data_IF_451663029147
#
_entry.id   IF_451663029147
#
_cell.length_a   1.000
_cell.length_b   1.000
_cell.length_c   1.000
_cell.angle_alpha   90.00
_cell.angle_beta   90.00
_cell.angle_gamma   90.00
#
_symmetry.space_group_name_H-M   'P 1'
#
loop_
_entity.id
_entity.type
_entity.pdbx_description
1 polymer ?
#
# COMPACT_ATOMS: atom_id res chain seq x y z
N UNK A 1 10.51 18.89 10.96
CA UNK A 1 10.16 17.18 11.24
C UNK A 1 9.54 16.67 9.78
N UNK A 2 10.11 16.08 9.46
CA UNK A 2 10.09 15.60 8.42
C UNK A 2 9.06 14.41 7.55
N UNK A 3 8.67 13.63 8.78
CA UNK A 3 7.99 12.12 9.17
C UNK A 3 7.15 11.87 10.22
N UNK A 4 5.98 11.54 10.03
CA UNK A 4 5.19 11.25 11.24
C UNK A 4 4.18 10.16 11.28
N UNK A 5 4.49 9.16 11.88
CA UNK A 5 3.68 7.91 11.76
C UNK A 5 2.80 7.82 12.43
N UNK A 6 1.35 7.86 12.23
CA UNK A 6 0.10 8.06 12.73
C UNK A 6 -0.42 6.44 13.14
N UNK A 7 0.00 5.62 13.92
CA UNK A 7 -0.11 4.42 13.94
C UNK A 7 -2.08 4.27 14.49
N UNK A 8 -2.56 5.14 15.95
CA UNK A 8 -3.91 4.68 15.77
C UNK A 8 -5.08 4.69 14.80
N UNK A 9 -5.45 3.78 15.41
CA UNK A 9 -7.20 3.93 14.86
C UNK A 9 -8.06 4.08 15.37
N UNK A 10 -8.88 4.41 14.81
CA UNK A 10 -10.28 5.15 15.11
C UNK A 10 -10.26 6.53 15.65
N UNK A 11 -9.57 7.35 15.32
CA UNK A 11 -9.39 8.49 15.15
C UNK A 11 -10.57 9.21 14.41
N UNK A 12 -11.45 10.02 14.70
CA UNK A 12 -12.33 10.59 14.33
C UNK A 12 -12.15 11.42 13.02
N UNK A 13 -12.94 10.79 11.99
CA UNK A 13 -12.53 11.62 10.82
C UNK A 13 -12.50 13.17 10.35
N UNK A 14 -13.33 13.65 11.31
CA UNK A 14 -13.71 15.52 11.22
C UNK A 14 -12.21 15.66 11.99
N UNK A 15 -11.65 15.27 12.71
CA UNK A 15 -10.49 15.70 13.49
C UNK A 15 -9.03 15.00 12.55
N UNK A 16 -9.29 14.19 11.78
CA UNK A 16 -8.16 13.99 10.07
C UNK A 16 -8.58 14.92 9.35
N UNK A 17 -9.65 15.09 8.66
CA UNK A 17 -9.89 16.53 8.47
C UNK A 17 -9.67 17.55 8.47
N UNK A 18 -9.48 17.99 9.90
CA UNK A 18 -8.83 19.26 10.27
C UNK A 18 -7.32 19.03 10.50
N UNK A 19 -6.56 18.47 10.97
CA UNK A 19 -5.37 18.04 10.81
C UNK A 19 -4.97 18.63 9.35
N UNK A 20 -5.47 17.46 7.94
CA UNK A 20 -5.11 17.28 6.71
C UNK A 20 -5.33 19.21 6.38
N UNK A 21 -6.50 19.03 6.95
CA UNK A 21 -6.57 21.21 5.79
C UNK A 21 -5.59 21.84 6.88
N UNK A 22 -5.38 21.88 8.00
CA UNK A 22 -4.37 22.23 8.68
C UNK A 22 -2.71 22.11 7.76
N UNK A 23 -2.59 21.50 7.71
CA UNK A 23 -1.32 20.95 7.11
C UNK A 23 -1.22 21.51 5.40
N UNK A 24 -2.34 21.45 4.95
CA UNK A 24 -2.67 21.80 3.55
C UNK A 24 -2.32 23.44 3.53
N UNK A 25 -3.28 24.06 4.56
CA UNK A 25 -3.05 25.88 4.86
C UNK A 25 -1.58 26.21 5.01
N UNK A 26 -1.00 25.57 5.65
CA UNK A 26 0.68 26.17 6.78
C UNK A 26 1.57 25.73 5.19
N UNK A 27 0.92 25.07 4.51
CA UNK A 27 2.23 24.48 3.19
C UNK A 27 3.16 23.70 3.33
N UNK A 28 2.97 22.86 4.99
CA UNK A 28 4.13 21.73 5.76
C UNK A 28 4.47 20.50 4.86
N UNK A 29 5.45 20.60 4.42
CA UNK A 29 6.08 19.45 3.58
C UNK A 29 6.45 17.70 4.52
N UNK A 30 5.79 18.03 6.10
CA UNK A 30 5.67 16.23 6.50
C UNK A 30 5.03 15.57 5.88
N UNK A 31 5.61 14.69 5.66
CA UNK A 31 4.77 13.37 5.40
C UNK A 31 4.29 12.75 6.37
N UNK A 32 3.08 12.24 6.36
CA UNK A 32 1.58 11.77 7.17
C UNK A 32 1.93 10.13 6.76
N UNK A 33 2.16 9.29 7.57
CA UNK A 33 2.12 8.05 7.30
C UNK A 33 0.22 7.89 8.40
N UNK A 34 -0.74 6.97 7.81
CA UNK A 34 -1.85 6.51 8.69
C UNK A 34 -2.71 7.76 8.38
N UNK A 35 -3.29 7.91 9.32
CA UNK A 35 -3.78 6.79 10.38
C UNK A 35 -4.12 5.28 10.34
N UNK A 36 -4.38 4.98 11.55
CA UNK A 36 -4.66 3.17 11.33
C UNK A 36 -3.45 2.73 10.51
N UNK A 37 -1.82 2.35 10.80
CA UNK A 37 -1.34 1.94 9.60
C UNK A 37 -0.28 1.20 11.11
N UNK A 38 0.44 0.11 10.46
CA UNK A 38 1.91 -0.13 11.08
C UNK A 38 2.81 0.41 11.10
N UNK A 39 2.81 1.62 10.11
CA UNK A 39 3.99 2.25 10.51
C UNK A 39 4.74 1.50 8.93
N UNK A 40 6.73 2.03 9.27
CA UNK A 40 7.31 1.99 7.79
C UNK A 40 8.44 0.74 8.63
N UNK A 41 9.39 0.55 7.64
CA UNK A 41 10.49 -0.31 8.07
C UNK A 41 11.00 -0.65 6.50
N UNK A 42 12.52 -0.51 7.03
CA UNK A 42 13.81 -0.49 5.95
C UNK A 42 14.65 -1.25 6.65
N UNK A 43 14.54 -3.19 5.85
CA UNK A 43 15.04 -3.61 6.57
C UNK A 43 16.48 -3.33 6.43
N UNK A 44 17.34 -3.76 7.78
CA UNK A 44 18.55 -3.40 8.39
C UNK A 44 18.80 -2.00 8.74
N UNK A 45 18.41 -1.42 8.73
CA UNK A 45 18.32 0.39 8.55
C UNK A 45 17.26 0.96 9.65
N UNK A 46 16.34 0.73 9.42
CA UNK A 46 15.26 1.49 10.46
C UNK A 46 13.71 0.88 10.24
N UNK A 47 13.45 1.22 11.84
CA UNK A 47 11.83 0.22 11.66
C UNK A 47 10.91 1.67 12.45
N UNK A 48 10.13 2.21 12.27
CA UNK A 48 8.83 3.28 13.14
C UNK A 48 7.86 2.33 12.99
N UNK A 49 7.31 2.50 14.10
CA UNK A 49 5.56 1.14 14.01
C UNK A 49 5.62 0.18 14.81
N UNK A 50 5.18 -0.93 14.76
CA UNK A 50 4.84 -2.01 15.21
C UNK A 50 4.30 -3.34 14.53
N UNK A 51 5.56 -2.85 12.78
CA UNK A 51 5.62 -3.93 12.36
C UNK A 51 6.53 -4.66 13.07
N UNK A 52 6.57 -6.34 12.88
CA UNK A 52 6.84 -7.01 13.19
C UNK A 52 8.72 -7.27 12.45
N UNK A 53 9.95 -6.97 13.06
CA UNK A 53 11.16 -7.03 12.39
C UNK A 53 11.65 -8.02 12.11
N UNK A 54 11.53 -9.83 12.45
CA UNK A 54 11.89 -10.73 12.36
C UNK A 54 11.25 -11.43 10.96
N UNK A 55 9.91 -11.06 10.67
CA UNK A 55 9.83 -11.41 9.16
C UNK A 55 10.40 -10.33 8.17
N UNK A 56 11.29 -9.45 8.26
CA UNK A 56 12.17 -8.91 7.14
C UNK A 56 12.82 -9.29 7.17
N UNK A 57 13.80 -8.73 5.68
CA UNK A 57 14.93 -9.24 4.78
C UNK A 57 15.87 -8.34 3.86
N UNK A 58 16.65 -7.54 4.31
CA UNK A 58 16.90 -7.12 2.92
C UNK A 58 16.92 -7.24 1.93
N UNK A 59 16.60 -6.45 0.94
CA UNK A 59 16.88 -6.93 -0.71
C UNK A 59 15.91 -5.75 -1.23
N UNK A 60 15.38 -5.50 -3.06
CA UNK A 60 15.30 -4.61 -3.53
C UNK A 60 13.31 -4.34 -3.80
N UNK A 61 12.69 -4.66 -2.80
CA UNK A 61 11.34 -4.60 -3.43
C UNK A 61 10.34 -4.22 -2.57
N UNK A 62 9.82 -3.09 -2.92
CA UNK A 62 8.84 -2.25 -2.03
C UNK A 62 8.09 -3.04 -1.98
N UNK A 63 7.42 -2.67 -0.72
CA UNK A 63 6.14 -3.01 -0.21
C UNK A 63 5.27 -1.77 -0.11
N UNK A 64 3.80 -1.67 -0.74
CA UNK A 64 2.58 -0.71 0.02
C UNK A 64 1.54 -1.04 0.19
N UNK A 65 1.01 -0.97 1.72
CA UNK A 65 -0.15 -1.38 1.68
C UNK A 65 -1.16 -0.92 2.88
N UNK A 66 -2.77 -0.62 2.57
CA UNK A 66 -3.74 -0.10 3.76
C UNK A 66 -3.39 -0.89 4.91
N UNK A 67 -3.42 -2.27 4.89
CA UNK A 67 -3.61 -3.61 5.48
C UNK A 67 -2.05 -3.91 6.56
N UNK A 68 -2.37 -4.00 7.71
CA UNK A 68 -0.82 -4.23 8.39
C UNK A 68 -1.19 -5.59 8.23
N UNK A 69 -1.97 -6.51 8.40
CA UNK A 69 -1.58 -8.15 7.87
C UNK A 69 -1.36 -8.82 6.71
N UNK A 70 -1.93 -8.03 5.70
CA UNK A 70 -1.20 -8.46 4.19
C UNK A 70 -0.29 -8.15 3.76
N UNK A 71 0.36 -6.72 4.82
CA UNK A 71 2.08 -6.41 4.66
C UNK A 71 2.45 -7.14 5.38
N UNK A 72 2.53 -8.12 6.12
CA UNK A 72 3.22 -9.00 7.22
C UNK A 72 3.44 -10.17 6.06
N UNK A 73 2.24 -10.59 5.51
CA UNK A 73 1.58 -11.14 4.33
C UNK A 73 3.02 -11.86 3.54
N UNK A 74 3.08 -10.53 2.61
CA UNK A 74 3.69 -9.95 1.53
C UNK A 74 5.40 -9.96 1.84
N UNK A 75 5.74 -9.34 3.31
CA UNK A 75 6.80 -9.40 3.67
C UNK A 75 7.10 -10.67 3.71
N UNK A 76 6.82 -11.37 4.47
CA UNK A 76 6.89 -12.76 4.92
C UNK A 76 7.21 -13.66 3.69
N UNK A 77 6.04 -13.90 2.98
CA UNK A 77 6.42 -14.57 1.37
C UNK A 77 7.94 -14.36 0.84
N UNK A 78 8.03 -12.53 0.76
CA UNK A 78 9.48 -12.39 0.08
C UNK A 78 10.75 -12.44 0.97
N UNK A 79 10.43 -12.90 2.07
CA UNK A 79 11.67 -13.04 2.92
C UNK A 79 11.83 -14.54 2.61
N UNK A 80 10.72 -15.25 2.78
CA UNK A 80 10.96 -17.13 2.69
C UNK A 80 11.71 -17.55 1.11
N UNK A 81 10.85 -16.50 -0.14
CA UNK A 81 11.62 -16.77 -1.18
C UNK A 81 12.73 -16.22 -1.46
N UNK A 82 13.58 -15.76 -0.21
CA UNK A 82 15.02 -14.99 -0.03
C UNK A 82 15.34 -13.65 -1.20
N UNK A 83 14.25 -12.76 -1.28
CA UNK A 83 13.86 -11.75 -2.35
C UNK A 83 14.01 -10.49 -1.06
N UNK A 84 13.23 -10.56 -0.51
CA UNK A 84 13.49 -9.52 0.89
C UNK A 84 13.00 -8.03 0.57
N UNK A 85 13.18 -7.32 1.37
CA UNK A 85 12.08 -5.74 0.99
C UNK A 85 13.60 -4.40 0.88
N UNK A 86 13.22 -3.85 -0.03
CA UNK A 86 13.65 -2.28 0.20
C UNK A 86 12.95 -1.55 1.04
N UNK A 87 11.84 -1.17 1.19
CA UNK A 87 10.99 -0.95 2.06
C UNK A 87 9.84 -1.40 2.12
N UNK A 88 9.04 -1.15 3.33
CA UNK A 88 7.60 -2.08 3.76
C UNK A 88 6.82 -0.81 4.17
N UNK A 89 6.10 -0.02 3.44
CA UNK A 89 5.10 1.03 4.34
C UNK A 89 3.76 0.40 4.23
N UNK A 90 3.65 0.62 5.43
CA UNK A 90 1.26 0.40 5.22
C UNK A 90 1.35 2.31 5.70
N UNK A 91 0.44 2.70 4.50
CA UNK A 91 -0.22 3.60 4.73
C UNK A 91 -1.45 4.19 5.34
N UNK A 92 -1.74 2.41 5.88
CA UNK A 92 -3.39 2.54 6.94
C UNK A 92 -4.17 2.75 6.15
N UNK A 93 -5.15 2.12 6.84
CA UNK A 93 -6.72 1.92 6.42
C UNK A 93 -7.99 3.21 6.13
N UNK A 94 -7.49 4.12 7.00
CA UNK A 94 -8.61 4.93 7.53
C UNK A 94 -8.95 5.84 5.79
N UNK A 95 -9.83 6.35 5.76
CA UNK A 95 -10.55 7.33 4.69
C UNK A 95 -9.86 8.54 4.37
N UNK A 96 -9.39 9.20 5.60
CA UNK A 96 -8.79 10.76 5.57
C UNK A 96 -7.27 10.09 6.57
N UNK A 97 -6.88 9.68 5.39
CA UNK A 97 -4.58 9.61 5.59
C UNK A 97 -4.24 10.40 4.89
N UNK A 98 -3.02 10.07 5.33
CA UNK A 98 -1.66 11.06 4.38
C UNK A 98 -1.31 10.82 3.70
N UNK A 99 -0.23 10.14 3.13
CA UNK A 99 0.65 9.20 1.81
C UNK A 99 -0.27 8.50 1.36
N UNK A 100 -0.87 8.40 0.07
CA UNK A 100 -1.30 7.60 -0.74
C UNK A 100 -0.19 6.54 -1.30
N UNK A 101 -1.76 5.56 -1.89
CA UNK A 101 -0.28 4.70 -2.86
C UNK A 101 0.62 5.12 -3.99
N UNK A 102 -0.52 6.09 -4.79
CA UNK A 102 0.79 6.61 -5.22
C UNK A 102 1.49 7.39 -5.26
N UNK A 103 1.64 8.25 -3.81
CA UNK A 103 2.67 8.64 -3.50
C UNK A 103 3.71 8.14 -3.23
N UNK A 104 3.75 6.80 -2.55
CA UNK A 104 4.74 5.41 -2.52
C UNK A 104 5.27 5.23 -3.46
N UNK A 105 4.42 4.97 -4.52
CA UNK A 105 4.73 4.17 -5.59
C UNK A 105 6.01 5.26 -6.82
N UNK A 106 4.94 6.60 -6.38
CA UNK A 106 6.45 7.90 -6.93
C UNK A 106 7.93 7.31 -6.01
N UNK A 107 7.90 7.05 -4.62
CA UNK A 107 8.96 6.84 -4.01
C UNK A 107 10.00 6.15 -4.33
N UNK A 108 9.03 4.74 -4.66
CA UNK A 108 9.60 3.63 -4.87
C UNK A 108 10.07 3.54 -6.69
N UNK A 109 9.54 4.36 -7.59
CA UNK A 109 9.68 4.47 -8.67
C UNK A 109 11.21 5.35 -8.51
N UNK A 110 11.34 6.11 -7.99
CA UNK A 110 12.77 7.08 -8.15
C UNK A 110 13.57 6.82 -7.13
N UNK A 111 14.12 5.34 -6.13
CA UNK A 111 14.46 4.97 -5.20
C UNK A 111 15.79 4.02 -5.94
N UNK A 112 16.83 4.09 -6.10
CA UNK A 112 17.46 3.07 -6.97
C UNK A 112 17.61 1.82 -6.24
N UNK A 113 17.21 1.68 -4.91
CA UNK A 113 17.27 0.40 -4.26
C UNK A 113 16.35 -0.50 -4.62
N UNK A 114 15.28 0.11 -5.12
CA UNK A 114 14.10 -0.91 -5.60
C UNK A 114 14.23 -1.56 -6.65
N UNK A 115 13.97 -2.41 -7.08
CA UNK A 115 13.53 -2.98 -8.76
C UNK A 115 12.02 -3.23 -9.07
N UNK A 116 11.43 -3.84 -7.96
CA UNK A 116 9.82 -3.72 -8.01
C UNK A 116 9.01 -3.41 -7.02
N UNK A 117 7.97 -3.96 -6.85
CA UNK A 117 7.04 -3.09 -5.93
C UNK A 117 5.55 -4.03 -5.96
N UNK A 118 5.33 -4.58 -4.70
CA UNK A 118 4.07 -5.29 -4.24
C UNK A 118 2.72 -3.89 -3.81
N UNK A 119 1.91 -3.62 -4.58
CA UNK A 119 1.27 -2.88 -4.06
C UNK A 119 -0.26 -3.74 -3.65
N UNK A 120 -0.62 -3.29 -2.24
CA UNK A 120 -1.41 -4.47 -1.71
C UNK A 120 -3.05 -2.87 -1.64
N UNK A 121 -4.24 -3.05 -1.98
CA UNK A 121 -5.36 -2.73 -1.64
C UNK A 121 -6.35 -3.01 -1.22
N UNK A 122 -7.37 -2.50 -0.97
CA UNK A 122 -8.80 -2.65 -0.42
C UNK A 122 -9.97 -2.27 -1.70
N UNK A 123 -10.87 -2.86 -1.16
CA UNK A 123 -12.38 -2.15 -1.84
C UNK A 123 -12.77 -1.08 -1.13
N UNK A 124 -13.53 0.26 -1.90
CA UNK A 124 -13.47 1.69 -1.30
C UNK A 124 -12.81 2.32 -1.56
N UNK A 125 -13.13 3.40 -2.21
CA UNK A 125 -12.17 4.29 -2.34
C UNK A 125 -11.82 4.38 -4.14
N UNK A 126 -10.91 5.26 -4.49
CA UNK A 126 -10.29 5.43 -5.62
C UNK A 126 -8.89 5.44 -5.62
N UNK A 127 -8.15 5.47 -4.49
CA UNK A 127 -6.71 5.28 -4.69
C UNK A 127 -5.91 4.07 -5.20
N UNK A 128 -5.92 3.12 -5.33
CA UNK A 128 -5.58 2.01 -5.92
C UNK A 128 -5.51 2.07 -7.51
N UNK A 129 -6.81 2.51 -8.18
CA UNK A 129 -6.87 2.74 -9.51
C UNK A 129 -6.33 4.17 -9.90
N UNK A 130 -6.33 5.30 -8.92
CA UNK A 130 -5.88 6.31 -9.34
C UNK A 130 -4.05 6.07 -9.35
N UNK A 131 -3.42 5.05 -8.21
CA UNK A 131 -2.39 4.64 -8.41
C UNK A 131 -1.76 3.97 -9.80
N UNK A 132 -2.65 3.19 -10.25
CA UNK A 132 -2.67 2.18 -11.41
C UNK A 132 -2.65 2.86 -12.49
N UNK A 133 -3.18 4.01 -12.63
CA UNK A 133 -2.99 5.20 -14.11
C UNK A 133 -2.14 5.49 -14.19
N UNK A 134 -1.47 6.23 -12.87
CA UNK A 134 0.08 6.82 -12.89
C UNK A 134 1.07 5.58 -13.08
N UNK A 135 0.77 4.32 -12.57
CA UNK A 135 2.03 3.40 -12.57
C UNK A 135 1.82 3.12 -14.58
N UNK A 136 0.82 2.78 -15.21
CA UNK A 136 1.08 2.82 -16.77
C UNK A 136 1.38 3.68 -17.56
N UNK A 137 1.79 4.82 -16.76
CA UNK A 137 1.71 6.22 -17.33
C UNK A 137 3.76 6.86 -17.39
N UNK A 138 4.16 6.30 -16.05
CA UNK A 138 5.44 7.02 -15.63
C UNK A 138 6.70 5.65 -15.02
N UNK A 139 5.26 4.27 -14.06
CA UNK A 139 6.30 3.28 -13.43
C UNK A 139 7.26 2.77 -14.56
N UNK A 140 8.45 2.89 -14.15
CA UNK A 140 9.90 2.28 -14.84
C UNK A 140 10.03 0.90 -14.30
N UNK A 141 9.23 0.39 -13.07
CA UNK A 141 9.62 -0.77 -12.01
C UNK A 141 8.43 -1.60 -12.80
N UNK A 142 8.51 -3.13 -12.53
CA UNK A 142 7.11 -4.04 -12.31
C UNK A 142 6.85 -3.65 -11.03
N UNK A 143 5.25 -3.83 -11.18
CA UNK A 143 4.58 -3.67 -10.34
C UNK A 143 3.59 -5.08 -10.28
N UNK A 144 3.43 -5.39 -8.99
CA UNK A 144 2.39 -6.50 -8.79
C UNK A 144 1.22 -5.92 -7.83
N UNK A 145 -0.08 -6.38 -8.12
CA UNK A 145 -1.11 -5.73 -7.64
C UNK A 145 -1.87 -7.11 -6.72
N UNK A 146 -2.48 -6.87 -5.47
CA UNK A 146 -3.80 -7.54 -4.83
C UNK A 146 -4.72 -6.25 -4.22
N UNK A 147 -5.63 -6.85 -4.47
CA UNK A 147 -6.78 -6.36 -3.90
C UNK A 147 -7.61 -7.10 -2.57
N UNK A 148 -7.63 -6.46 -1.91
CA UNK A 148 -8.54 -7.27 -0.37
C UNK A 148 -9.83 -7.25 -0.65
N UNK A 149 -10.96 -7.85 -0.30
CA UNK A 149 -12.32 -7.88 0.16
C UNK A 149 -13.16 -8.09 -1.59
N UNK A 150 -12.90 -9.29 -2.18
CA UNK A 150 -13.42 -10.07 -3.29
C UNK A 150 -14.82 -10.36 -2.93
N UNK A 151 -14.77 -11.14 -1.83
CA UNK A 151 -16.22 -11.93 -1.04
C UNK A 151 -16.72 -10.53 -0.39
N UNK A 152 -16.42 -9.67 -0.48
CA UNK A 152 -17.29 -8.56 0.19
C UNK A 152 -18.54 -8.62 -0.30
N UNK A 153 -20.24 -8.56 0.78
CA UNK A 153 -20.84 -8.36 0.60
C UNK A 153 -21.88 -6.99 -0.04
N UNK A 154 -22.32 -6.68 -1.27
CA UNK A 154 -22.86 -5.37 -1.61
C UNK A 154 -23.42 -4.72 0.09
N UNK A 155 -23.23 -3.60 0.51
CA UNK A 155 -23.27 -2.41 1.69
C UNK A 155 -22.91 -2.52 2.58
N UNK A 156 -22.12 -3.90 2.82
CA UNK A 156 -21.31 -3.87 4.37
C UNK A 156 -19.91 -3.11 4.40
N UNK A 157 -19.41 -2.24 4.95
CA UNK A 157 -18.37 -2.00 5.59
C UNK A 157 -17.46 -3.17 6.07
N UNK A 158 -16.45 -2.98 5.78
CA UNK A 158 -15.43 -4.34 6.36
C UNK A 158 -14.49 -3.76 7.38
N UNK A 159 -13.68 -4.56 8.13
CA UNK A 159 -12.95 -3.95 9.20
C UNK A 159 -12.05 -2.58 9.36
N UNK A 160 -11.50 -2.02 8.22
CA UNK A 160 -11.02 -0.68 7.73
C UNK A 160 -12.17 0.49 7.91
N UNK A 161 -12.20 1.85 8.32
CA UNK A 161 -12.88 2.43 8.33
C UNK A 161 -13.18 3.11 6.86
N UNK A 162 -12.56 2.83 5.80
CA UNK A 162 -12.27 3.12 4.24
C UNK A 162 -12.94 2.37 3.30
N UNK A 163 -13.13 1.12 3.18
CA UNK A 163 -13.67 0.01 3.00
C UNK A 163 -15.03 -0.40 2.89
N UNK A 164 -15.75 1.10 2.15
CA UNK A 164 -16.96 1.23 2.01
C UNK A 164 -17.14 1.02 0.29
N UNK A 165 -17.75 0.08 -0.02
CA UNK A 165 -18.23 0.32 -1.43
C UNK A 165 -19.54 1.22 -1.62
N UNK A 166 -19.37 2.48 -2.62
CA UNK A 166 -20.76 3.38 -2.86
C UNK A 166 -20.84 3.20 -3.86
N UNK A 167 -22.05 3.21 -4.18
CA UNK A 167 -22.81 3.47 -5.76
C UNK A 167 -22.28 2.81 -6.79
N UNK A 168 -22.14 1.29 -6.05
CA UNK A 168 -21.11 0.80 -7.46
C UNK A 168 -19.82 0.77 -7.65
N UNK A 169 -18.93 1.77 -7.35
CA UNK A 169 -17.46 1.87 -7.67
C UNK A 169 -16.80 1.64 -6.65
N UNK A 170 -15.76 1.24 -6.86
CA UNK A 170 -14.59 0.60 -5.84
C UNK A 170 -14.70 -0.80 -5.49
N UNK A 171 -15.18 -1.44 -6.12
CA UNK A 171 -15.26 -3.25 -5.69
C UNK A 171 -13.90 -3.64 -6.27
N UNK A 172 -13.67 -4.50 -5.68
CA UNK A 172 -12.60 -5.33 -5.48
C UNK A 172 -12.69 -5.65 -7.53
N UNK A 173 -13.50 -6.44 -7.80
CA UNK A 173 -13.18 -6.70 -9.53
C UNK A 173 -12.80 -5.41 -10.20
N UNK A 174 -13.93 -4.30 -9.97
CA UNK A 174 -13.08 -2.90 -11.35
C UNK A 174 -12.03 -2.75 -10.54
N UNK A 175 -11.64 -2.87 -9.15
CA UNK A 175 -9.96 -2.60 -9.12
C UNK A 175 -8.85 -2.97 -9.53
N UNK A 176 -9.29 -4.50 -9.60
CA UNK A 176 -8.07 -5.40 -9.88
C UNK A 176 -8.53 -5.12 -11.99
N UNK A 177 -9.38 -5.42 -12.66
CA UNK A 177 -9.27 -5.01 -14.00
C UNK A 177 -8.88 -3.69 -14.41
N UNK A 178 -9.02 -2.45 -13.43
CA UNK A 178 -7.80 -0.97 -13.72
C UNK A 178 -6.52 -1.42 -13.42
N UNK A 179 -6.24 -2.18 -12.79
CA UNK A 179 -4.81 -2.57 -12.72
C UNK A 179 -3.94 -3.66 -13.53
N UNK A 180 -5.17 -4.67 -14.33
CA UNK A 180 -4.53 -5.45 -15.56
C UNK A 180 -4.42 -4.34 -16.47
N UNK A 181 -5.29 -3.56 -16.74
CA UNK A 181 -5.39 -2.78 -17.59
C UNK A 181 -4.53 -1.34 -17.92
N UNK A 182 -3.44 -1.29 -16.57
CA UNK A 182 -2.46 -0.43 -16.59
C UNK A 182 -0.86 -1.40 -16.57
N UNK A 183 -1.08 -2.59 -17.07
CA UNK A 183 -0.04 -3.63 -17.01
C UNK A 183 0.52 -4.04 -15.83
N UNK A 184 -0.48 -3.78 -14.49
CA UNK A 184 -0.02 -4.42 -13.64
C UNK A 184 -0.08 -5.70 -13.29
N UNK A 185 0.86 -7.08 -13.05
CA UNK A 185 0.12 -8.59 -12.81
C UNK A 185 -0.57 -8.20 -11.61
N UNK A 186 -1.97 -9.05 -11.58
CA UNK A 186 -2.14 -8.93 -10.43
C UNK A 186 -2.52 -10.64 -9.85
N UNK A 187 -2.79 -10.44 -8.62
CA UNK A 187 -3.14 -12.09 -7.94
C UNK A 187 -4.24 -11.65 -7.35
N UNK A 188 -5.26 -12.95 -7.06
CA UNK A 188 -6.25 -13.03 -6.13
C UNK A 188 -6.26 -13.76 -4.94
N UNK A 189 -5.06 -14.48 -5.15
CA UNK A 189 -4.85 -15.03 -3.83
C UNK A 189 -3.45 -14.61 -2.82
N UNK A 190 -4.38 -14.05 -1.70
CA UNK A 190 -2.87 -13.08 -0.97
C UNK A 190 -1.78 -14.44 -0.59
N UNK A 191 -1.51 -15.66 -0.77
CA UNK A 191 -0.52 -16.26 -0.54
C UNK A 191 0.19 -16.22 -1.79
N UNK A 192 0.01 -16.00 -2.72
CA UNK A 192 0.53 -15.50 -4.27
C UNK A 192 0.98 -14.54 -4.49
N UNK A 193 1.07 -13.57 -3.17
CA UNK A 193 2.21 -12.26 -3.64
C UNK A 193 3.13 -12.11 -4.36
N UNK A 194 4.12 -13.20 -3.48
CA UNK A 194 5.97 -13.02 -3.37
C UNK A 194 5.91 -13.79 -4.80
N UNK A 195 5.21 -15.18 -4.74
CA UNK A 195 5.34 -15.70 -6.11
C UNK A 195 5.20 -15.22 -7.62
N UNK A 196 3.95 -14.36 -7.44
CA UNK A 196 3.99 -13.50 -8.16
C UNK A 196 4.81 -12.64 -8.56
N UNK A 197 5.32 -11.85 -7.74
CA UNK A 197 6.44 -10.80 -7.67
C UNK A 197 7.59 -11.54 -8.63
N UNK A 198 7.99 -12.27 -8.19
CA UNK A 198 9.19 -13.28 -8.85
C UNK A 198 8.97 -13.70 -9.97
N UNK A 199 7.86 -13.77 -10.64
CA UNK A 199 7.30 -14.12 -11.92
C UNK A 199 7.75 -13.17 -12.94
N UNK A 200 7.44 -11.97 -12.30
CA UNK A 200 7.53 -10.73 -13.07
C UNK A 200 9.05 -10.02 -12.96
N UNK A 201 10.00 -10.58 -12.06
CA UNK A 201 11.59 -9.94 -12.17
C UNK A 201 12.44 -11.33 -12.98
N UNK A 202 11.60 -12.41 -13.35
CA UNK A 202 12.74 -13.23 -13.96
C UNK A 202 12.34 -13.06 -15.55
N UNK A 203 11.60 -12.32 -15.61
CA UNK A 203 10.69 -11.61 -17.32
C UNK A 203 11.94 -10.76 -17.99
N UNK A 204 12.85 -9.86 -16.88
CA UNK A 204 14.13 -9.23 -17.34
C UNK A 204 15.32 -9.89 -17.89
#
# INVERSE_FOLDING_TARGET
>A
LDLVICITEGIPVRDMVAVRDRMRRENRRTRLVGPNCPGVITPGEIKIGIMPGHIHKKGRVGVVSRSGTLTYEAVGQLTELGIGQSSAVGIGGDPVNGLKHIDVMKMFNDDPATDAVIMIGEIGGSDEEDAARWVKKNMKKPVVGFIAGITAPPGKRMGHAGAIISGGKGTAQEKLSVMEECGIKVTRNPAEMGRTLQSVLKRK
#
